data_IF_440408850524
#
_entry.id   IF_440408850524
#
_cell.length_a   1.000
_cell.length_b   1.000
_cell.length_c   1.000
_cell.angle_alpha   90.00
_cell.angle_beta   90.00
_cell.angle_gamma   90.00
#
_symmetry.space_group_name_H-M   'P 1'
#
loop_
_entity.id
_entity.type
_entity.pdbx_description
1 polymer ?
#
# COMPACT_ATOMS: atom_id res chain seq x y z
N UNK A 1 37.56 -44.93 -26.12
CA UNK A 1 36.72 -44.28 -26.10
C UNK A 1 36.97 -42.86 -26.52
N UNK A 2 36.11 -42.03 -27.75
CA UNK A 2 36.73 -40.62 -28.26
C UNK A 2 36.26 -39.72 -26.69
N UNK A 3 36.81 -38.85 -26.80
CA UNK A 3 36.13 -37.66 -25.29
C UNK A 3 35.48 -36.76 -26.37
N UNK A 4 34.21 -36.14 -25.85
CA UNK A 4 33.46 -35.04 -26.64
C UNK A 4 34.33 -34.06 -26.66
N UNK A 5 34.60 -33.75 -27.77
CA UNK A 5 35.66 -32.04 -27.73
C UNK A 5 34.34 -31.11 -27.87
N UNK A 6 34.50 -30.02 -27.05
CA UNK A 6 33.36 -28.74 -26.79
C UNK A 6 33.90 -27.78 -28.69
N UNK A 7 32.23 -27.50 -29.16
CA UNK A 7 32.51 -26.92 -30.43
C UNK A 7 32.27 -25.53 -29.98
N UNK A 8 32.39 -25.02 -28.66
CA UNK A 8 32.01 -23.93 -28.61
C UNK A 8 32.85 -23.11 -27.00
N UNK A 9 33.25 -21.61 -27.36
CA UNK A 9 34.19 -21.49 -26.45
C UNK A 9 33.46 -20.76 -24.97
N UNK A 10 32.31 -21.52 -25.10
CA UNK A 10 31.94 -21.44 -23.56
C UNK A 10 32.10 -22.31 -22.43
N UNK A 11 32.35 -21.78 -21.28
CA UNK A 11 33.15 -22.91 -20.47
C UNK A 11 32.16 -23.20 -19.98
N UNK A 12 32.01 -24.54 -19.57
CA UNK A 12 31.48 -25.65 -19.05
C UNK A 12 31.06 -25.35 -17.59
N UNK A 13 29.88 -26.48 -17.57
CA UNK A 13 28.85 -25.52 -16.00
C UNK A 13 30.08 -26.33 -14.91
N UNK A 14 31.05 -26.94 -15.33
CA UNK A 14 31.32 -27.51 -14.20
C UNK A 14 32.99 -26.66 -14.02
N UNK A 15 33.40 -25.70 -14.60
CA UNK A 15 34.18 -25.13 -14.36
C UNK A 15 33.67 -23.40 -13.98
N UNK A 16 32.74 -23.55 -13.84
CA UNK A 16 31.73 -22.00 -13.04
C UNK A 16 31.38 -22.14 -12.22
N UNK A 17 32.48 -21.21 -11.19
CA UNK A 17 32.10 -20.89 -9.79
C UNK A 17 31.18 -19.63 -9.48
N UNK A 18 29.61 -20.09 -9.08
CA UNK A 18 28.90 -19.85 -8.92
C UNK A 18 28.89 -19.15 -7.27
N UNK A 19 28.40 -18.07 -7.25
CA UNK A 19 28.52 -17.64 -5.53
C UNK A 19 26.94 -16.52 -5.03
N UNK A 20 26.66 -17.42 -4.14
CA UNK A 20 24.87 -16.50 -3.88
C UNK A 20 25.36 -15.57 -2.68
N UNK A 21 25.55 -14.60 -2.60
CA UNK A 21 25.21 -13.73 -1.33
C UNK A 21 23.46 -13.23 -0.68
N UNK A 22 23.44 -14.06 0.63
CA UNK A 22 22.34 -13.59 1.07
C UNK A 22 22.44 -12.05 1.00
N UNK A 23 21.51 -11.49 1.16
CA UNK A 23 21.36 -10.09 1.79
C UNK A 23 20.12 -9.70 2.55
N UNK A 24 20.33 -9.49 3.57
CA UNK A 24 19.27 -9.52 4.74
C UNK A 24 19.18 -8.13 5.10
N UNK A 25 18.31 -7.67 4.17
CA UNK A 25 17.57 -6.42 4.58
C UNK A 25 16.86 -6.18 5.96
N UNK A 26 17.39 -4.76 6.32
CA UNK A 26 16.35 -4.61 8.06
C UNK A 26 15.03 -4.75 8.04
N UNK A 27 14.44 -5.30 9.24
CA UNK A 27 12.69 -5.15 9.26
C UNK A 27 12.52 -3.64 8.58
N UNK A 28 10.91 -4.33 8.23
CA UNK A 28 10.13 -3.03 7.94
C UNK A 28 9.82 -1.59 8.69
N UNK A 29 10.09 -1.04 8.41
CA UNK A 29 9.62 0.29 9.32
C UNK A 29 8.38 0.34 9.71
N UNK A 30 8.17 0.26 10.72
CA UNK A 30 6.98 0.57 11.69
C UNK A 30 6.12 1.89 11.33
N UNK A 31 7.14 2.47 11.52
CA UNK A 31 6.55 4.27 12.01
C UNK A 31 6.19 4.57 10.49
N UNK A 32 6.95 4.43 9.50
CA UNK A 32 6.55 4.18 7.95
C UNK A 32 4.76 3.71 7.22
N UNK A 33 5.27 2.55 7.80
CA UNK A 33 3.89 1.71 7.48
C UNK A 33 2.56 2.20 8.22
N UNK A 34 2.65 2.79 9.80
CA UNK A 34 1.42 3.21 10.37
C UNK A 34 0.95 4.89 9.37
N UNK A 35 2.49 5.70 9.09
CA UNK A 35 1.46 6.41 8.28
C UNK A 35 1.26 6.60 7.40
N UNK A 36 1.25 5.72 6.56
CA UNK A 36 0.74 5.12 5.07
C UNK A 36 -0.26 4.70 5.32
N UNK A 37 -0.80 3.76 6.30
CA UNK A 37 -2.36 2.92 6.78
C UNK A 37 -3.25 4.52 6.86
N UNK A 38 -2.35 5.58 7.82
CA UNK A 38 -3.18 6.59 8.40
C UNK A 38 -3.56 8.05 7.27
N UNK A 39 -2.91 7.57 6.56
CA UNK A 39 -3.07 8.60 5.18
C UNK A 39 -4.48 8.17 4.63
N UNK A 40 -3.61 6.11 4.41
CA UNK A 40 -5.19 5.57 3.58
C UNK A 40 -6.02 5.46 4.13
N UNK A 41 -6.51 5.28 5.31
CA UNK A 41 -7.69 5.58 5.90
C UNK A 41 -8.45 7.19 5.52
N UNK A 42 -7.56 8.14 6.19
CA UNK A 42 -8.10 9.71 6.37
C UNK A 42 -8.28 9.64 4.75
N UNK A 43 -7.88 9.77 3.75
CA UNK A 43 -8.45 9.62 1.97
C UNK A 43 -9.39 9.05 1.84
N UNK A 44 -9.24 7.81 2.46
CA UNK A 44 -10.91 6.99 1.78
C UNK A 44 -12.05 7.18 3.16
N UNK A 45 -11.83 7.91 3.80
CA UNK A 45 -12.88 8.69 4.72
C UNK A 45 -13.28 9.99 3.83
N UNK A 46 -12.11 10.58 3.89
CA UNK A 46 -12.24 12.04 3.66
C UNK A 46 -12.94 12.10 2.11
N UNK A 47 -12.79 10.88 1.16
CA UNK A 47 -13.49 10.94 0.26
C UNK A 47 -14.68 10.23 -0.54
N UNK A 48 -15.75 9.44 1.21
CA UNK A 48 -16.91 9.41 1.61
C UNK A 48 -17.42 10.57 1.79
N UNK A 49 -17.27 11.34 2.97
CA UNK A 49 -17.25 12.40 3.22
C UNK A 49 -18.07 13.55 2.09
N UNK A 50 -16.27 13.47 1.39
CA UNK A 50 -16.82 14.36 0.05
C UNK A 50 -17.81 13.75 -0.95
N UNK A 51 -18.11 13.12 -1.04
CA UNK A 51 -18.86 12.51 -1.73
C UNK A 51 -20.17 12.49 -1.09
N UNK A 52 -20.32 12.36 0.28
CA UNK A 52 -22.02 12.77 0.97
C UNK A 52 -22.24 14.17 0.47
N UNK A 53 -21.46 15.43 0.90
CA UNK A 53 -21.41 16.56 0.35
C UNK A 53 -22.11 16.61 -0.36
N UNK A 54 -21.00 16.19 -1.52
CA UNK A 54 -21.48 16.70 -2.84
C UNK A 54 -22.88 16.10 -3.52
N UNK A 55 -23.31 14.78 -3.16
CA UNK A 55 -25.05 15.01 -2.91
C UNK A 55 -26.21 15.66 -2.17
N UNK A 56 -25.31 16.08 -1.19
CA UNK A 56 -26.47 16.84 -0.27
C UNK A 56 -27.11 18.16 -1.22
N UNK A 57 -28.11 18.61 -1.14
CA UNK A 57 -28.30 20.33 -1.60
C UNK A 57 -27.09 21.59 -0.90
N UNK A 58 -26.62 22.08 -1.65
CA UNK A 58 -26.11 23.23 -1.33
C UNK A 58 -26.72 23.81 -0.22
N UNK A 59 -25.73 23.84 1.14
CA UNK A 59 -26.35 24.81 2.46
C UNK A 59 -27.10 26.32 2.20
N UNK A 60 -26.79 26.85 1.16
CA UNK A 60 -28.07 28.13 1.01
C UNK A 60 -29.75 27.58 0.40
N UNK A 61 -29.78 25.97 0.35
CA UNK A 61 -31.00 25.74 -0.12
C UNK A 61 -31.36 24.71 0.94
N UNK A 62 -30.87 24.67 1.96
CA UNK A 62 -31.14 23.50 3.22
C UNK A 62 -31.88 24.67 4.31
N UNK A 63 -33.02 23.67 4.64
CA UNK A 63 -34.28 24.70 5.39
C UNK A 63 -33.40 24.24 6.44
N UNK A 64 -33.53 25.24 7.65
CA UNK A 64 -32.27 25.05 8.99
C UNK A 64 -33.48 24.20 9.83
N UNK A 65 -32.89 22.98 9.33
CA UNK A 65 -33.22 21.89 10.74
C UNK A 65 -33.42 22.52 11.88
N UNK A 66 -34.35 22.74 13.21
CA UNK A 66 -33.87 22.73 14.31
C UNK A 66 -33.24 21.72 15.32
N UNK A 67 -32.12 21.94 15.56
CA UNK A 67 -31.67 21.13 16.21
C UNK A 67 -31.99 20.71 17.60
N UNK A 68 -33.00 19.39 17.48
CA UNK A 68 -33.41 18.90 18.87
C UNK A 68 -32.58 18.52 19.65
N UNK A 69 -32.67 19.07 21.24
CA UNK A 69 -31.75 18.97 21.82
C UNK A 69 -31.93 17.46 22.25
N UNK A 70 -30.57 17.36 22.78
CA UNK A 70 -30.49 15.41 22.62
C UNK A 70 -30.69 15.67 23.74
N UNK A 71 -31.49 14.43 24.07
CA UNK A 71 -32.67 13.82 25.18
C UNK A 71 -32.02 13.26 26.19
N UNK A 72 -31.26 13.84 27.14
CA UNK A 72 -30.40 13.60 28.56
C UNK A 72 -31.25 12.68 29.45
N UNK A 73 -31.37 11.34 28.75
CA UNK A 73 -32.30 10.47 30.03
C UNK A 73 -31.27 10.08 31.16
N UNK A 74 -31.78 10.24 32.58
CA UNK A 74 -31.10 10.34 33.41
C UNK A 74 -31.37 8.49 33.82
#
# INVERSE_FOLDING_TARGET
MSAYTKKTDRRPFEERRLSARAVHRDGPDLHKLCEVLIRLTLRETGATRAAQLAAQAPETYRDPTPTAPAKLSA
#
